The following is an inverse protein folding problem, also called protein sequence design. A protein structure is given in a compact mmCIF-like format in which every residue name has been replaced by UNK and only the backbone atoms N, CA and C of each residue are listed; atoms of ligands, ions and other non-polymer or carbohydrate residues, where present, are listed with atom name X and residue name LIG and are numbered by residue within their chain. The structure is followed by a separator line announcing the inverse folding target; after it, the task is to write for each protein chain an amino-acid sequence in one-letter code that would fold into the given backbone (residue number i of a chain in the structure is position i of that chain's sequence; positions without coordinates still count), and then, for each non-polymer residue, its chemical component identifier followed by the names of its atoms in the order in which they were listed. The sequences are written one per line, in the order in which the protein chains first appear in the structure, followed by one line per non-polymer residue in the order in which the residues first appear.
data_IF_937150080510
#
_entry.id   IF_937150080510
#
_cell.length_a   1.000
_cell.length_b   1.000
_cell.length_c   1.000
_cell.angle_alpha   90.00
_cell.angle_beta   90.00
_cell.angle_gamma   90.00
#
_symmetry.space_group_name_H-M   'P 1'
#
loop_
_entity.id
_entity.type
_entity.pdbx_description
1 polymer ?
#
# COMPACT_ATOMS: atom_id res chain seq x y z
N UNK A 1 16.34 -1.58 13.34
CA UNK A 1 15.52 -0.58 13.93
C UNK A 1 14.76 -0.47 12.69
N UNK A 2 13.22 -0.19 13.23
CA UNK A 2 12.25 0.22 11.70
C UNK A 2 12.84 1.48 11.13
N UNK A 3 13.39 1.27 10.00
CA UNK A 3 13.18 2.90 9.06
C UNK A 3 12.25 3.90 8.69
N UNK A 4 12.70 5.09 10.07
CA UNK A 4 11.36 6.06 9.74
C UNK A 4 11.38 6.53 8.16
N UNK A 5 10.11 6.98 7.55
CA UNK A 5 10.40 7.03 6.55
C UNK A 5 8.63 8.09 6.29
N UNK A 6 8.65 8.56 4.94
CA UNK A 6 7.06 8.81 4.65
C UNK A 6 6.40 7.73 4.20
N UNK A 7 4.77 7.95 4.66
CA UNK A 7 3.82 6.67 4.46
C UNK A 7 2.86 7.16 4.00
N UNK A 8 2.45 6.20 2.72
CA UNK A 8 1.57 7.10 1.92
C UNK A 8 0.51 5.47 1.46
N UNK A 9 -0.44 6.08 1.78
CA UNK A 9 -1.56 5.63 1.86
C UNK A 9 -2.31 5.54 0.32
N UNK A 10 -1.77 3.77 -0.29
CA UNK A 10 -2.74 3.88 -1.51
C UNK A 10 -4.34 3.72 -1.30
N UNK A 11 -5.19 4.93 -2.24
CA UNK A 11 -6.16 4.97 -1.68
C UNK A 11 -7.06 3.90 -2.89
N UNK A 12 -7.77 3.72 -2.47
CA UNK A 12 -8.91 2.76 -3.45
C UNK A 12 -8.66 0.68 -3.47
N UNK A 13 -8.46 0.08 -4.24
CA UNK A 13 -8.76 -1.04 -4.33
C UNK A 13 -7.74 -1.23 -5.06
N UNK A 14 -6.53 -2.42 -4.40
CA UNK A 14 -5.56 -2.84 -4.34
C UNK A 14 -5.78 -4.75 -4.94
N UNK A 15 -5.57 -4.94 -6.00
CA UNK A 15 -5.30 -6.36 -5.78
C UNK A 15 -4.34 -7.27 -4.92
N UNK A 16 -4.73 -8.30 -4.42
CA UNK A 16 -4.10 -8.38 -2.97
C UNK A 16 -3.05 -9.68 -3.56
N UNK A 17 -3.45 -10.60 -4.69
CA UNK A 17 -2.53 -11.36 -5.33
C UNK A 17 -1.09 -10.56 -5.81
N UNK A 18 -1.42 -9.72 -6.33
CA UNK A 18 0.25 -8.57 -6.35
C UNK A 18 0.98 -9.04 -5.29
N UNK A 19 2.46 -9.62 -5.57
CA UNK A 19 3.63 -9.75 -4.43
C UNK A 19 4.25 -8.42 -4.93
N UNK A 20 5.57 -8.11 -4.10
CA UNK A 20 6.71 -7.36 -4.66
C UNK A 20 6.26 -6.41 -5.56
N UNK A 21 7.16 -7.51 -6.73
CA UNK A 21 7.24 -6.49 -8.11
C UNK A 21 5.47 -6.14 -8.83
N UNK A 22 4.87 -6.72 -8.32
CA UNK A 22 3.65 -6.36 -9.07
C UNK A 22 2.97 -4.71 -8.12
N UNK A 23 3.23 -4.79 -6.69
CA UNK A 23 2.75 -4.07 -5.87
C UNK A 23 3.95 -2.75 -6.01
N UNK A 24 5.40 -2.78 -6.23
CA UNK A 24 6.54 -1.71 -6.84
C UNK A 24 6.28 -1.28 -7.78
N UNK A 25 5.34 -2.59 -9.18
CA UNK A 25 4.98 -1.59 -10.74
C UNK A 25 3.85 -0.67 -10.08
N UNK A 26 2.67 -0.53 -9.48
CA UNK A 26 2.27 0.58 -9.28
C UNK A 26 2.52 1.35 -8.31
N UNK A 27 3.73 1.65 -7.24
CA UNK A 27 4.58 2.64 -7.28
C UNK A 27 5.39 3.40 -8.11
N UNK A 28 6.03 2.99 -9.00
CA UNK A 28 6.27 3.01 -10.49
C UNK A 28 5.81 4.02 -11.36
N UNK A 29 4.53 3.31 -11.21
CA UNK A 29 3.56 3.36 -12.80
C UNK A 29 2.85 4.24 -12.46
N UNK A 30 1.90 3.95 -11.38
CA UNK A 30 0.83 4.15 -11.01
C UNK A 30 0.62 5.47 -9.71
N UNK A 31 1.52 5.51 -9.55
CA UNK A 31 1.87 6.71 -8.40
C UNK A 31 3.25 7.71 -8.61
N UNK A 32 3.59 7.40 -9.73
CA UNK A 32 4.42 7.84 -10.56
C UNK A 32 5.94 7.86 -8.89
N UNK A 33 5.89 7.07 -8.57
CA UNK A 33 7.30 7.23 -7.05
C UNK A 33 8.14 6.20 -7.40
N UNK A 34 9.30 6.48 -6.41
CA UNK A 34 10.34 5.48 -6.84
C UNK A 34 9.61 4.57 -5.34
N UNK A 35 10.03 3.60 -6.26
CA UNK A 35 9.35 2.06 -5.16
C UNK A 35 11.22 2.11 -4.04
N UNK A 36 12.14 2.45 -4.48
CA UNK A 36 13.36 1.79 -3.81
C UNK A 36 13.86 2.80 -2.94
N UNK A 37 12.88 4.37 -2.69
CA UNK A 37 12.80 5.15 -1.60
C UNK A 37 12.25 4.62 -0.34
N UNK A 38 12.92 5.33 0.95
CA UNK A 38 12.65 5.02 2.38
C UNK A 38 11.14 5.00 3.21
N UNK A 39 10.26 5.18 1.93
CA UNK A 39 8.82 5.44 1.70
C UNK A 39 8.08 3.92 2.37
N UNK A 40 7.13 4.10 3.12
CA UNK A 40 6.28 3.01 3.37
C UNK A 40 5.26 3.26 2.47
N UNK A 41 4.59 1.99 1.38
CA UNK A 41 4.12 2.16 0.38
C UNK A 41 2.68 1.22 1.35
N UNK A 42 1.60 1.51 1.69
CA UNK A 42 0.70 0.60 1.99
C UNK A 42 -0.85 0.70 1.42
N UNK A 43 -1.69 -0.69 0.90
CA UNK A 43 -2.53 -1.28 0.21
C UNK A 43 -3.22 -1.74 0.78
N UNK A 44 -4.75 -1.73 0.18
CA UNK A 44 -5.80 -2.40 1.32
C UNK A 44 -6.70 -2.85 0.02
N UNK A 45 -7.10 -4.13 0.13
CA UNK A 45 -8.52 -4.77 -0.54
C UNK A 45 -9.59 -4.41 -0.64
N UNK A 46 -10.63 -4.47 -1.54
CA UNK A 46 -11.63 -4.24 -1.67
C UNK A 46 -12.39 -4.63 -0.45
N UNK A 47 -12.30 -5.62 0.08
CA UNK A 47 -12.91 -5.99 1.55
C UNK A 47 -12.41 -5.30 2.58
N UNK A 48 -11.48 -4.29 2.56
CA UNK A 48 -10.45 -3.99 3.47
C UNK A 48 -10.47 -5.05 4.35
N UNK A 49 -10.27 -5.91 4.68
CA UNK A 49 -10.05 -7.55 5.48
C UNK A 49 -8.41 -7.57 5.18
N UNK A 50 -7.29 -6.75 4.25
CA UNK A 50 -6.09 -7.41 3.62
C UNK A 50 -5.28 -6.03 3.51
N UNK A 51 -4.41 -5.95 4.07
CA UNK A 51 -3.34 -4.60 3.80
C UNK A 51 -1.90 -5.56 3.81
N UNK A 52 -1.51 -4.93 2.61
CA UNK A 52 0.35 -4.83 2.26
C UNK A 52 0.99 -3.73 2.69
N UNK A 53 2.39 -4.17 3.05
CA UNK A 53 2.88 -2.97 3.27
C UNK A 53 4.36 -3.19 2.58
N UNK A 54 4.50 -2.38 1.62
CA UNK A 54 5.51 -2.71 0.70
C UNK A 54 6.69 -1.50 1.40
N UNK A 55 7.88 -1.75 0.88
CA UNK A 55 9.30 -0.65 1.72
C UNK A 55 10.40 -1.62 1.16
N UNK A 56 11.29 -0.64 0.83
CA UNK A 56 12.47 -1.01 0.66
C UNK A 56 13.39 -0.82 1.71
N UNK A 57 14.42 -1.24 2.33
CA UNK A 57 15.15 -1.85 3.27
C UNK A 57 16.82 -2.22 2.90
N UNK A 58 17.98 -1.79 3.25
CA UNK A 58 19.43 -2.40 2.95
C UNK A 58 19.13 -3.44 2.22
N UNK A 59 19.32 -3.21 0.94
CA UNK A 59 18.86 -3.84 -0.40
C UNK A 59 18.03 -4.99 -0.72
N UNK A 60 16.76 -4.43 -0.50
CA UNK A 60 15.71 -5.27 -0.57
C UNK A 60 14.06 -4.80 -0.63
N UNK A 61 13.36 -5.56 -1.16
CA UNK A 61 11.82 -4.84 -0.58
C UNK A 61 11.36 -5.86 0.68
N UNK A 62 10.77 -5.30 1.18
CA UNK A 62 10.33 -6.21 2.48
C UNK A 62 8.32 -6.13 2.01
N UNK A 63 7.85 -6.72 2.64
CA UNK A 63 6.22 -7.02 2.42
C UNK A 63 5.85 -7.32 4.26
N UNK A 64 5.11 -6.70 4.34
CA UNK A 64 4.46 -7.45 5.16
C UNK A 64 2.70 -7.26 5.02
N UNK A 65 2.67 -8.81 5.38
CA UNK A 65 1.07 -9.26 5.16
C UNK A 65 0.07 -9.43 6.01
N UNK A 66 -1.22 -8.23 6.44
CA UNK A 66 -1.92 -8.37 7.44
C UNK A 66 -3.62 -9.05 6.85
N UNK A 67 -3.84 -10.00 7.24
CA UNK A 67 -5.36 -10.34 7.23
C UNK A 67 -6.03 -9.90 8.07
N UNK A 68 -7.22 -9.55 8.31
CA UNK A 68 -8.15 -10.07 9.85
C UNK A 68 -8.96 -11.03 9.71
N UNK A 69 -9.41 -12.10 10.60
CA UNK A 69 -10.55 -12.96 10.40
C UNK A 69 -12.01 -12.31 10.65
N UNK A 70 -11.97 -11.20 11.22
CA UNK A 70 -13.02 -10.53 11.60
C UNK A 70 -12.96 -9.21 11.41
N UNK A 71 -13.72 -8.33 11.03
CA UNK A 71 -14.18 -6.87 10.90
C UNK A 71 -13.16 -6.40 9.67
N UNK A 72 -13.24 -4.80 9.67
CA UNK A 72 -12.41 -4.17 8.65
C UNK A 72 -11.49 -3.00 8.93
N UNK A 73 -10.41 -2.96 8.51
CA UNK A 73 -10.06 -1.72 8.18
C UNK A 73 -10.42 -0.54 8.25
N UNK A 74 -10.16 0.47 8.51
CA UNK A 74 -10.86 1.55 8.12
C UNK A 74 -9.80 2.36 7.21
N UNK A 75 -10.25 2.58 5.96
CA UNK A 75 -9.87 2.94 4.88
C UNK A 75 -10.52 4.33 4.81
N UNK A 76 -9.85 5.18 3.94
CA UNK A 76 -10.80 6.07 3.37
C UNK A 76 -11.40 5.50 1.69
N UNK A 77 -12.31 6.05 1.86
CA UNK A 77 -12.89 5.96 0.44
C UNK A 77 -12.25 6.91 -0.47
N UNK A 78 -11.87 6.91 -1.74
CA UNK A 78 -12.02 8.22 -2.70
C UNK A 78 -13.00 8.84 -2.51
N UNK A 79 -12.93 10.06 -1.95
CA UNK A 79 -14.11 11.46 -2.17
C UNK A 79 -14.46 11.23 -3.85
N UNK A 80 -15.79 10.76 -3.99
CA UNK A 80 -16.02 11.42 -5.23
C UNK A 80 -16.34 12.71 -4.71
N UNK A 81 -15.67 13.40 -5.44
CA UNK A 81 -16.06 14.84 -5.12
C UNK A 81 -17.64 15.25 -6.14
N UNK A 82 -18.41 15.11 -5.00
CA UNK A 82 -19.74 15.74 -5.64
C UNK A 82 -19.45 17.25 -5.46
N UNK A 83 -19.28 17.99 -6.62
CA UNK A 83 -18.99 19.35 -6.94
C UNK A 83 -20.23 20.11 -6.12
N UNK A 84 -19.25 21.44 -5.09
CA UNK A 84 -19.58 22.38 -4.93
C UNK A 84 -19.04 23.54 -5.44
#
# INVERSE_FOLDING_TARGET
MIQSGKVYLVVGVTDMRKSIDGLSLIVAETLEMDPFSEAWFIFCNRNRDKLKILFWDTNGFWLYYRRLEKGTFKWPTPNIDVSA
#
